data_IF_030950902267
#
_entry.id   IF_030950902267
#
_cell.length_a   1.000
_cell.length_b   1.000
_cell.length_c   1.000
_cell.angle_alpha   90.00
_cell.angle_beta   90.00
_cell.angle_gamma   90.00
#
_symmetry.space_group_name_H-M   'P 1'
#
loop_
_entity.id
_entity.type
_entity.pdbx_description
1 polymer ?
#
# COMPACT_ATOMS: atom_id res chain seq x y z
N UNK A 1 -12.63 4.70 -25.02
CA UNK A 1 -11.45 4.55 -23.99
C UNK A 1 -11.94 4.33 -22.85
N UNK A 2 -11.95 2.88 -21.93
CA UNK A 2 -12.10 2.63 -20.65
C UNK A 2 -11.13 3.19 -20.10
N UNK A 3 -10.97 4.30 -18.65
CA UNK A 3 -10.26 5.35 -18.03
C UNK A 3 -10.17 3.74 -17.11
N UNK A 4 -8.80 3.29 -17.08
CA UNK A 4 -8.79 2.29 -16.03
C UNK A 4 -8.59 2.88 -14.65
N UNK A 5 -9.59 3.10 -13.85
CA UNK A 5 -9.19 3.79 -12.39
C UNK A 5 -7.99 3.08 -11.57
N UNK A 6 -7.09 3.63 -11.49
CA UNK A 6 -5.63 2.70 -10.90
C UNK A 6 -5.74 3.85 -9.14
N UNK A 7 -6.49 2.94 -8.25
CA UNK A 7 -6.27 2.77 -7.19
C UNK A 7 -5.07 3.38 -6.31
N UNK A 8 -4.24 4.46 -6.02
CA UNK A 8 -3.10 4.78 -5.06
C UNK A 8 -3.49 4.07 -3.89
N UNK A 9 -4.30 4.33 -3.37
CA UNK A 9 -4.28 3.75 -1.81
C UNK A 9 -5.65 2.66 -1.91
N UNK A 10 -5.55 1.07 -1.17
CA UNK A 10 -6.62 0.45 -1.41
C UNK A 10 -7.91 0.91 -0.43
N UNK A 11 -8.71 0.94 -1.33
CA UNK A 11 -10.04 1.96 -0.81
C UNK A 11 -10.54 1.08 0.16
N UNK A 12 -10.36 -0.19 0.53
CA UNK A 12 -10.40 -0.95 1.90
C UNK A 12 -9.79 -0.41 2.87
N UNK A 13 -8.41 -0.49 3.12
CA UNK A 13 -7.51 0.16 3.48
C UNK A 13 -8.22 1.72 4.10
N UNK A 14 -8.00 2.52 3.54
CA UNK A 14 -8.45 3.69 3.70
C UNK A 14 -10.30 4.18 4.51
N UNK A 15 -10.95 3.35 3.98
CA UNK A 15 -12.40 3.13 4.34
C UNK A 15 -12.18 2.58 5.86
N UNK A 16 -11.37 1.39 5.91
CA UNK A 16 -11.37 0.75 7.24
C UNK A 16 -10.39 1.86 8.47
N UNK A 17 -9.31 2.82 8.13
CA UNK A 17 -8.94 3.69 8.83
C UNK A 17 -9.27 4.88 9.39
N UNK A 18 -10.64 5.17 8.05
CA UNK A 18 -11.36 6.58 8.68
C UNK A 18 -12.95 5.84 9.50
N UNK A 19 -13.04 4.41 9.71
CA UNK A 19 -14.03 3.58 10.54
C UNK A 19 -13.49 3.77 12.03
N UNK A 20 -12.03 3.35 11.76
CA UNK A 20 -11.36 3.19 13.29
C UNK A 20 -11.02 4.59 13.69
N UNK A 21 -10.89 5.37 13.04
CA UNK A 21 -10.47 6.93 13.32
C UNK A 21 -11.90 7.42 14.25
N UNK A 22 -13.09 6.97 13.62
CA UNK A 22 -13.93 7.57 14.00
C UNK A 22 -14.84 7.17 15.11
N UNK A 23 -15.13 5.51 15.16
CA UNK A 23 -14.90 4.47 16.60
C UNK A 23 -14.03 4.75 17.32
N UNK A 24 -13.05 5.07 17.33
CA UNK A 24 -12.12 5.38 18.43
C UNK A 24 -11.56 6.88 19.32
N UNK A 25 -12.48 7.24 18.19
CA UNK A 25 -12.14 9.21 18.66
C UNK A 25 -12.36 9.09 20.17
N UNK A 26 -12.00 10.15 20.78
CA UNK A 26 -12.44 10.84 21.86
C UNK A 26 -13.07 11.90 21.64
N UNK A 27 -14.22 11.89 21.94
CA UNK A 27 -15.55 13.15 21.04
C UNK A 27 -15.64 14.13 22.49
N UNK A 28 -15.24 13.87 23.90
CA UNK A 28 -15.04 14.98 24.84
C UNK A 28 -14.08 15.86 24.17
N UNK A 29 -12.97 16.13 23.50
CA UNK A 29 -12.40 16.77 23.21
C UNK A 29 -12.57 17.59 21.95
N UNK A 30 -12.41 18.76 21.94
CA UNK A 30 -12.87 19.86 21.19
C UNK A 30 -12.00 20.23 19.74
N UNK A 31 -11.54 19.01 19.16
CA UNK A 31 -10.95 18.86 18.02
C UNK A 31 -11.04 18.11 16.87
N UNK A 32 -10.73 18.36 16.03
CA UNK A 32 -11.45 17.05 14.23
C UNK A 32 -10.13 15.91 14.44
N UNK A 33 -10.82 15.10 13.70
CA UNK A 33 -9.69 13.77 12.49
C UNK A 33 -9.74 15.14 11.34
N UNK A 34 -8.12 15.15 11.38
CA UNK A 34 -7.58 15.17 10.13
C UNK A 34 -6.82 13.95 9.10
N UNK A 35 -7.51 14.53 7.93
CA UNK A 35 -6.94 13.58 6.79
C UNK A 35 -6.25 14.25 6.32
N UNK A 36 -4.51 14.25 6.02
CA UNK A 36 -4.08 14.69 4.96
C UNK A 36 -3.50 14.17 3.84
N UNK A 37 -3.81 14.63 2.84
CA UNK A 37 -3.23 14.18 1.62
C UNK A 37 -1.94 14.38 0.79
N UNK A 38 -0.95 13.60 1.27
CA UNK A 38 0.54 13.66 0.00
C UNK A 38 0.59 12.54 -1.12
N UNK A 39 1.61 13.23 -2.05
CA UNK A 39 1.50 12.77 -3.41
C UNK A 39 1.97 11.26 -3.28
N UNK A 40 2.48 10.72 -1.52
CA UNK A 40 3.08 9.37 -1.55
C UNK A 40 2.62 8.37 -0.57
N UNK A 41 1.66 9.21 0.41
CA UNK A 41 0.73 8.43 1.10
C UNK A 41 -0.49 9.20 1.67
N UNK A 42 -1.29 8.86 2.65
CA UNK A 42 -2.31 9.27 3.10
C UNK A 42 -2.04 9.93 4.97
N UNK A 43 -2.17 10.54 5.48
CA UNK A 43 -2.11 10.49 6.79
C UNK A 43 -3.66 10.92 7.36
N UNK A 44 -3.92 9.52 8.41
CA UNK A 44 -5.36 9.92 8.92
C UNK A 44 -5.02 9.77 10.66
N UNK A 45 -5.11 11.32 11.16
CA UNK A 45 -5.03 11.54 12.66
C UNK A 45 -6.49 11.73 13.38
N UNK A 46 -6.59 10.88 14.61
CA UNK A 46 -7.90 10.48 15.23
C UNK A 46 -7.58 11.48 16.80
N UNK A 47 -8.08 12.21 17.01
CA UNK A 47 -7.75 12.33 18.70
C UNK A 47 -8.07 11.48 19.75
N UNK A 48 -7.37 11.52 20.64
CA UNK A 48 -7.27 10.85 22.05
C UNK A 48 -6.17 9.85 21.44
N UNK A 49 -5.74 9.22 22.51
CA UNK A 49 -4.41 7.83 22.85
C UNK A 49 -5.35 6.60 23.14
N UNK A 50 -4.90 5.36 23.18
CA UNK A 50 -5.33 4.53 23.30
C UNK A 50 -6.46 4.69 24.86
N UNK A 51 -7.28 3.46 24.91
CA UNK A 51 -7.91 3.17 25.94
C UNK A 51 -7.24 3.05 27.02
N UNK A 52 -7.46 3.12 28.61
CA UNK A 52 -6.97 2.65 29.62
C UNK A 52 -6.69 1.11 29.85
N UNK A 53 -5.72 0.53 30.17
CA UNK A 53 -5.20 -0.80 29.97
C UNK A 53 -5.54 -1.94 28.55
N UNK A 54 -5.12 -0.68 27.93
CA UNK A 54 -4.63 -1.28 26.50
C UNK A 54 -3.30 -0.83 25.96
N UNK A 55 -1.84 -1.45 25.75
CA UNK A 55 -0.73 -1.18 25.72
C UNK A 55 -0.95 -1.03 24.31
N UNK A 56 0.46 -0.51 24.12
CA UNK A 56 0.94 -0.47 22.15
C UNK A 56 1.23 -1.20 21.74
N UNK A 57 1.69 -2.12 22.08
CA UNK A 57 1.99 -3.86 21.39
C UNK A 57 0.85 -4.30 21.37
N UNK A 58 -0.23 -4.43 22.24
CA UNK A 58 -1.44 -5.39 22.57
C UNK A 58 -2.00 -4.51 21.08
N UNK A 59 -2.45 -2.91 20.77
CA UNK A 59 -2.77 -2.05 20.32
C UNK A 59 -2.68 -2.93 18.80
N UNK A 60 -1.27 -2.89 18.17
CA UNK A 60 -0.81 -2.89 17.04
C UNK A 60 -0.50 -3.98 16.80
N UNK A 61 -0.67 -5.51 17.25
CA UNK A 61 -0.74 -6.79 17.03
C UNK A 61 -2.03 -6.74 16.57
N UNK A 62 -3.24 -6.07 17.06
CA UNK A 62 -4.62 -6.62 16.41
C UNK A 62 -5.18 -7.59 17.71
N UNK A 63 -4.83 -7.77 18.74
CA UNK A 63 -5.39 -9.09 20.00
C UNK A 63 -6.64 -8.53 20.77
N UNK A 64 -6.04 -6.96 20.84
CA UNK A 64 -7.16 -6.11 21.69
C UNK A 64 -7.97 -4.85 20.87
N UNK A 65 -8.91 -5.08 20.77
CA UNK A 65 -10.07 -4.12 20.87
C UNK A 65 -11.02 -3.78 21.57
N UNK A 66 -10.93 -2.68 22.23
CA UNK A 66 -11.85 -1.76 23.17
C UNK A 66 -12.35 -0.42 22.06
N UNK A 67 -13.62 -0.87 22.00
CA UNK A 67 -14.49 0.31 21.15
C UNK A 67 -14.83 1.76 22.43
N UNK A 68 -14.39 2.28 21.55
CA UNK A 68 -14.99 3.72 22.62
C UNK A 68 -16.04 3.84 22.17
N UNK A 69 -16.41 4.18 21.15
CA UNK A 69 -18.45 4.19 20.86
C UNK A 69 -19.11 3.17 20.18
N UNK A 70 -19.14 1.95 20.75
CA UNK A 70 -20.21 0.78 20.44
C UNK A 70 -20.71 1.29 19.53
N UNK A 71 -21.83 2.10 19.69
CA UNK A 71 -23.18 2.25 19.00
C UNK A 71 -22.72 2.82 17.48
N UNK A 72 -21.31 3.51 17.17
CA UNK A 72 -20.92 4.00 16.31
C UNK A 72 -20.38 2.60 15.50
N UNK A 73 -19.59 2.01 16.52
CA UNK A 73 -18.92 0.32 15.64
C UNK A 73 -20.37 -0.32 15.03
N UNK A 74 -21.43 -0.23 15.66
CA UNK A 74 -22.66 -0.91 15.22
C UNK A 74 -23.28 -0.84 14.01
N UNK A 75 -23.53 0.97 13.80
CA UNK A 75 -23.65 1.22 12.64
C UNK A 75 -22.80 0.80 11.44
N UNK A 76 -21.62 1.16 11.50
CA UNK A 76 -20.78 0.40 10.43
C UNK A 76 -20.67 -0.66 10.47
N UNK A 77 -20.58 -1.75 11.13
CA UNK A 77 -21.07 -3.30 11.54
C UNK A 77 -21.76 -3.48 10.16
N UNK A 78 -23.30 -3.18 10.49
CA UNK A 78 -24.10 -2.75 10.12
C UNK A 78 -24.40 -2.52 8.33
N UNK A 79 -23.89 -1.37 8.10
CA UNK A 79 -23.43 -0.88 7.20
C UNK A 79 -22.26 -1.55 5.84
N UNK A 80 -21.51 -2.49 6.55
CA UNK A 80 -20.65 -3.77 5.98
C UNK A 80 -19.44 -2.48 5.80
N UNK A 81 -19.24 -1.72 6.74
CA UNK A 81 -17.94 -0.77 6.62
C UNK A 81 -16.67 -1.43 7.58
N UNK A 82 -17.46 -2.13 8.56
CA UNK A 82 -16.11 -2.80 9.31
C UNK A 82 -16.95 -4.05 9.78
N UNK A 83 -15.53 -4.53 10.48
CA UNK A 83 -16.06 -5.97 10.81
C UNK A 83 -15.93 -5.95 12.71
N UNK A 84 -16.53 -6.88 13.23
CA UNK A 84 -17.15 -6.40 14.83
C UNK A 84 -15.83 -6.69 15.48
N UNK A 85 -14.76 -7.78 15.21
CA UNK A 85 -13.90 -8.51 15.83
C UNK A 85 -12.58 -7.49 16.57
N UNK A 86 -12.47 -6.66 16.11
CA UNK A 86 -10.89 -5.82 16.16
C UNK A 86 -10.01 -5.99 15.58
N UNK A 87 -10.39 -6.35 14.04
CA UNK A 87 -9.41 -7.04 13.05
C UNK A 87 -8.81 -5.60 12.06
N UNK A 88 -8.97 -4.37 12.59
CA UNK A 88 -8.77 -3.42 11.84
C UNK A 88 -7.54 -3.19 11.30
N UNK A 89 -6.66 -3.36 12.25
CA UNK A 89 -5.25 -3.26 11.98
C UNK A 89 -4.74 -4.03 11.38
N UNK A 90 -5.02 -5.25 11.57
CA UNK A 90 -4.26 -6.40 11.09
C UNK A 90 -4.83 -6.91 9.55
N UNK A 91 -6.42 -6.35 8.94
CA UNK A 91 -6.74 -6.10 7.65
C UNK A 91 -6.44 -5.05 7.07
N UNK A 92 -5.68 -3.94 7.70
CA UNK A 92 -5.39 -3.02 6.88
C UNK A 92 -3.61 -3.10 6.46
N UNK A 93 -2.47 -4.31 7.65
CA UNK A 93 -1.36 -4.95 7.13
C UNK A 93 -1.41 -5.68 6.05
N UNK A 94 -2.36 -6.66 6.17
CA UNK A 94 -3.19 -7.39 5.21
C UNK A 94 -3.09 -7.02 4.14
N UNK A 95 -3.59 -6.12 3.60
CA UNK A 95 -4.03 -5.28 2.01
C UNK A 95 -2.56 -4.97 1.52
N UNK A 96 -1.56 -4.83 2.53
CA UNK A 96 -0.40 -4.31 2.18
C UNK A 96 0.60 -5.38 1.93
N UNK A 97 0.21 -6.59 2.24
CA UNK A 97 1.09 -7.49 2.56
C UNK A 97 1.94 -7.52 1.55
N UNK A 98 1.95 -7.68 0.02
CA UNK A 98 2.35 -7.32 -1.27
C UNK A 98 2.87 -5.68 -1.76
N UNK A 99 2.37 -5.17 -0.96
CA UNK A 99 3.18 -3.89 -0.98
C UNK A 99 4.81 -3.56 -0.72
N UNK A 100 5.50 -2.83 -1.56
CA UNK A 100 6.26 -1.85 -1.35
C UNK A 100 6.62 -1.77 -0.17
N UNK A 101 5.61 -0.72 0.42
CA UNK A 101 5.74 -0.05 1.78
C UNK A 101 4.58 -0.10 2.57
N UNK A 102 4.40 -0.73 4.09
CA UNK A 102 3.95 -1.21 4.59
C UNK A 102 2.88 -0.02 5.04
N UNK A 103 1.82 0.11 5.94
CA UNK A 103 1.18 1.06 6.69
C UNK A 103 2.03 1.39 8.10
N UNK A 104 1.82 2.34 8.72
CA UNK A 104 2.26 2.71 9.83
C UNK A 104 1.07 3.27 10.64
N UNK A 105 1.40 3.06 11.93
CA UNK A 105 0.40 3.14 13.37
C UNK A 105 1.51 3.82 14.14
N UNK A 106 1.14 5.05 14.54
CA UNK A 106 1.90 5.77 15.70
C UNK A 106 0.47 6.01 16.53
N UNK A 107 1.35 6.41 18.07
CA UNK A 107 -0.04 5.98 19.18
C UNK A 107 1.01 6.70 20.06
N UNK A 108 0.06 7.81 20.26
CA UNK A 108 0.63 8.94 21.23
C UNK A 108 -0.31 9.29 22.51
N UNK A 109 0.28 9.79 24.02
CA UNK A 109 -1.16 10.12 24.99
C UNK A 109 -2.06 11.02 24.12
N UNK A 110 -2.43 11.82 23.36
CA UNK A 110 -3.58 12.51 22.83
C UNK A 110 -3.58 11.86 21.21
N UNK A 111 -2.95 11.10 20.47
CA UNK A 111 -3.52 11.31 19.43
C UNK A 111 -3.31 9.80 18.67
N UNK A 112 -4.28 9.06 17.95
CA UNK A 112 -3.78 8.17 17.01
C UNK A 112 -3.47 8.24 15.64
N UNK A 113 -2.03 8.28 14.71
CA UNK A 113 -1.70 8.47 13.47
C UNK A 113 -1.86 7.09 12.85
N UNK A 114 -2.63 6.80 11.60
CA UNK A 114 -2.46 5.80 10.61
C UNK A 114 -1.82 6.32 9.43
N UNK A 115 -1.13 5.88 8.88
CA UNK A 115 0.17 6.30 7.72
C UNK A 115 -0.71 5.26 6.74
N UNK A 116 -1.05 5.56 5.64
CA UNK A 116 -1.12 4.66 4.43
C UNK A 116 -0.77 4.90 3.66
N UNK A 117 0.70 4.32 2.85
CA UNK A 117 1.50 4.90 1.77
C UNK A 117 0.49 4.51 0.50
N UNK A 118 0.83 5.26 -0.92
CA UNK A 118 0.93 4.49 -2.15
C UNK A 118 0.87 3.07 -2.00
N UNK A 119 0.18 2.04 -2.84
CA UNK A 119 0.63 1.21 -2.68
C UNK A 119 1.18 0.96 -3.91
N UNK A 120 2.34 0.47 -3.98
CA UNK A 120 3.16 -0.08 -4.74
C UNK A 120 3.19 -1.58 -4.35
N UNK A 121 3.32 -2.68 -5.47
CA UNK A 121 3.49 -3.80 -5.88
C UNK A 121 5.44 -4.09 -5.43
N UNK A 122 5.36 -5.11 -4.24
CA UNK A 122 6.73 -5.45 -4.41
C UNK A 122 7.09 -6.54 -5.61
N UNK A 123 7.78 -6.14 -6.42
CA UNK A 123 7.97 -6.91 -7.55
C UNK A 123 9.49 -8.00 -6.93
N UNK A 124 9.48 -7.82 -6.08
CA UNK A 124 10.71 -9.26 -5.50
C UNK A 124 11.88 -8.62 -6.45
N UNK A 125 12.04 -7.44 -7.41
CA UNK A 125 13.02 -7.57 -8.20
C UNK A 125 14.37 -7.09 -7.16
N UNK A 126 16.19 -8.09 -7.81
CA UNK A 126 16.62 -7.94 -7.43
C UNK A 126 17.48 -6.28 -7.92
N UNK A 127 18.55 -5.62 -7.60
CA UNK A 127 18.90 -4.57 -7.94
C UNK A 127 19.08 -3.97 -9.16
N UNK A 128 19.86 -4.95 -10.48
CA UNK A 128 19.81 -5.07 -11.28
C UNK A 128 18.97 -5.37 -12.56
N UNK A 129 17.85 -5.67 -11.71
CA UNK A 129 16.35 -6.07 -12.25
C UNK A 129 15.48 -4.62 -12.06
N UNK A 130 15.53 -3.91 -10.87
CA UNK A 130 15.11 -2.59 -10.49
C UNK A 130 16.01 -1.62 -11.61
N UNK A 131 17.17 -1.77 -11.92
CA UNK A 131 18.06 -0.67 -12.86
C UNK A 131 16.98 -0.50 -14.34
N UNK A 132 16.52 -2.00 -14.99
CA UNK A 132 16.11 -2.24 -16.22
C UNK A 132 14.92 -1.76 -15.71
N UNK A 133 14.18 -2.01 -14.75
CA UNK A 133 12.27 -1.65 -14.49
C UNK A 133 12.43 -0.31 -14.71
N UNK A 134 13.30 0.25 -13.88
CA UNK A 134 13.55 1.78 -14.50
C UNK A 134 13.71 2.62 -15.95
N UNK A 135 14.29 2.00 -16.37
CA UNK A 135 14.64 2.09 -17.93
C UNK A 135 12.76 1.56 -19.04
N UNK A 136 12.30 0.60 -18.58
CA UNK A 136 10.87 0.00 -19.37
C UNK A 136 10.56 1.42 -19.32
N UNK A 137 9.07 1.15 -19.84
CA UNK A 137 7.52 1.89 -19.90
C UNK A 137 6.17 0.83 -19.98
N UNK A 138 5.48 1.42 -19.18
CA UNK A 138 4.26 0.76 -19.15
C UNK A 138 3.59 1.03 -20.73
N UNK A 139 3.88 2.26 -21.47
CA UNK A 139 3.22 1.91 -22.42
C UNK A 139 3.83 2.50 -24.15
N UNK A 140 5.20 2.05 -23.80
CA UNK A 140 6.10 1.86 -24.79
C UNK A 140 7.12 0.68 -25.09
N UNK A 141 7.22 -0.61 -25.93
CA UNK A 141 7.66 -1.36 -26.02
C UNK A 141 9.35 -0.63 -26.39
N UNK A 142 10.10 -1.32 -25.81
CA UNK A 142 11.48 -1.06 -26.16
C UNK A 142 12.57 -2.27 -26.76
N UNK A 143 13.22 -2.13 -27.58
CA UNK A 143 14.01 -3.30 -28.15
C UNK A 143 15.13 -3.23 -27.38
N UNK A 144 16.21 -4.11 -26.95
CA UNK A 144 17.10 -4.36 -26.02
C UNK A 144 18.38 -3.31 -26.27
N UNK A 145 18.05 -3.05 -27.56
CA UNK A 145 18.85 -1.87 -28.42
C UNK A 145 19.25 -0.15 -27.40
N UNK A 146 17.69 0.03 -26.76
CA UNK A 146 17.56 0.98 -26.06
C UNK A 146 17.65 0.84 -24.72
N UNK A 147 17.75 -0.50 -24.30
CA UNK A 147 17.71 -0.59 -22.70
C UNK A 147 19.12 -1.01 -22.40
N UNK A 148 20.44 -1.41 -22.71
CA UNK A 148 21.91 -2.01 -22.59
C UNK A 148 22.78 -0.71 -22.09
N UNK A 149 22.40 0.86 -23.07
CA UNK A 149 23.20 1.82 -23.39
C UNK A 149 23.20 2.25 -21.22
N UNK A 150 22.26 2.17 -20.98
CA UNK A 150 21.82 2.57 -19.44
C UNK A 150 21.70 1.53 -18.63
N UNK A 151 22.38 0.53 -19.03
CA UNK A 151 22.72 -0.40 -17.91
C UNK A 151 24.38 -0.74 -17.50
N UNK A 152 25.04 -1.01 -16.41
CA UNK A 152 26.24 -1.06 -15.83
C UNK A 152 26.94 -2.57 -16.50
N UNK A 153 25.77 -3.59 -17.23
CA UNK A 153 26.08 -5.00 -17.74
C UNK A 153 25.73 -4.64 -18.70
N UNK A 154 26.49 -6.04 -19.61
CA UNK A 154 26.38 -6.48 -20.93
C UNK A 154 24.94 -7.00 -21.76
N UNK A 155 24.79 -7.06 -22.91
CA UNK A 155 23.48 -7.03 -23.97
C UNK A 155 23.53 -8.93 -22.80
N UNK A 156 24.32 -9.79 -22.75
CA UNK A 156 23.86 -11.14 -22.51
C UNK A 156 23.23 -11.15 -21.09
N UNK A 157 23.83 -10.48 -20.02
CA UNK A 157 23.03 -10.17 -18.81
C UNK A 157 21.77 -9.39 -18.54
N UNK A 158 21.70 -8.64 -19.53
CA UNK A 158 20.08 -7.37 -20.09
C UNK A 158 18.90 -8.85 -20.33
N UNK A 159 19.54 -9.41 -21.68
CA UNK A 159 18.75 -10.49 -21.84
C UNK A 159 18.27 -11.48 -21.03
N UNK A 160 19.29 -12.00 -19.89
CA UNK A 160 19.02 -13.04 -19.19
C UNK A 160 17.68 -12.51 -17.99
N UNK A 161 18.17 -11.10 -17.36
CA UNK A 161 17.55 -10.26 -16.63
C UNK A 161 15.60 -9.96 -16.88
N UNK A 162 15.99 -9.77 -18.29
CA UNK A 162 14.58 -9.77 -18.52
C UNK A 162 13.75 -10.86 -18.93
N UNK A 163 14.48 -11.89 -19.51
CA UNK A 163 13.50 -13.62 -19.10
C UNK A 163 13.29 -13.33 -17.83
N UNK A 164 13.76 -13.63 -16.79
CA UNK A 164 13.49 -13.69 -15.25
C UNK A 164 12.11 -12.54 -15.03
N UNK A 165 12.42 -11.50 -15.20
CA UNK A 165 11.85 -10.57 -14.58
C UNK A 165 10.41 -10.93 -15.64
N UNK A 166 10.20 -11.75 -17.20
CA UNK A 166 9.00 -12.00 -17.70
C UNK A 166 8.67 -13.01 -17.10
N UNK A 167 9.83 -14.00 -16.44
CA UNK A 167 9.06 -15.34 -15.72
C UNK A 167 8.15 -14.81 -14.52
N UNK A 168 8.57 -14.07 -13.79
CA UNK A 168 8.09 -13.63 -12.66
C UNK A 168 6.85 -12.73 -13.09
N UNK A 169 6.78 -12.43 -14.11
CA UNK A 169 5.24 -11.65 -14.12
C UNK A 169 5.14 -10.01 -14.73
N UNK A 170 6.38 -9.81 -14.54
CA UNK A 170 7.21 -8.18 -14.52
C UNK A 170 7.18 -7.32 -15.35
N UNK A 171 7.71 -8.09 -17.05
CA UNK A 171 7.71 -8.03 -18.06
C UNK A 171 7.06 -8.57 -18.96
N UNK A 172 6.86 -8.39 -19.35
CA UNK A 172 6.11 -8.83 -21.42
C UNK A 172 6.93 -8.72 -22.27
N UNK A 173 7.41 -9.33 -23.49
CA UNK A 173 8.14 -9.40 -24.11
C UNK A 173 7.18 -10.08 -25.52
N UNK A 174 7.50 -9.16 -26.29
CA UNK A 174 6.90 -9.28 -28.10
C UNK A 174 8.01 -9.20 -28.99
N UNK A 175 7.46 -10.13 -30.00
CA UNK A 175 8.80 -10.54 -30.99
C UNK A 175 9.07 -11.31 -31.30
N UNK A 176 10.04 -12.06 -31.57
CA UNK A 176 11.19 -12.84 -31.91
C UNK A 176 12.55 -12.57 -32.52
N UNK A 177 13.52 -12.89 -31.72
CA UNK A 177 14.86 -12.78 -32.27
C UNK A 177 15.07 -11.17 -32.47
N UNK A 178 15.24 -11.00 -33.40
CA UNK A 178 16.15 -9.25 -33.72
C UNK A 178 14.81 -8.48 -33.41
N UNK A 179 13.73 -8.94 -33.33
CA UNK A 179 12.34 -7.24 -33.60
C UNK A 179 11.98 -7.64 -31.84
N UNK A 180 12.55 -8.36 -31.24
CA UNK A 180 12.29 -8.72 -29.63
C UNK A 180 11.99 -7.05 -28.96
N UNK A 181 10.91 -7.02 -28.62
CA UNK A 181 10.91 -5.73 -27.61
C UNK A 181 10.15 -5.93 -26.43
N UNK A 182 10.36 -5.39 -25.21
CA UNK A 182 10.04 -5.28 -23.99
C UNK A 182 9.13 -4.26 -23.01
N UNK A 183 7.73 -3.96 -22.26
CA UNK A 183 7.21 -3.27 -21.72
C UNK A 183 6.83 -3.89 -20.66
N UNK A 184 6.75 -3.44 -19.61
CA UNK A 184 6.59 -3.19 -18.09
C UNK A 184 4.80 -3.59 -17.87
N UNK A 185 4.75 -4.91 -17.74
CA UNK A 185 3.27 -5.63 -17.52
C UNK A 185 2.03 -4.80 -16.63
#
# INVERSE_FOLDING_TARGET
ADRKKMEKIPEAAFREAIANALIHRVWDVDTHIRVSMFDDRIEIISPGGLPSGITEDEYLSGKLSVLRNRNLANVFYRLGFVEIFGTGITRIKQLYEEGLKQPDFEVSENTIKIVLPVFEKDLNLTEDERKIYQILSKIMLKPISEIVPYVEFGKSKTTKLLKEMSEKGVVEIEGKGKGTKYVIK
#
